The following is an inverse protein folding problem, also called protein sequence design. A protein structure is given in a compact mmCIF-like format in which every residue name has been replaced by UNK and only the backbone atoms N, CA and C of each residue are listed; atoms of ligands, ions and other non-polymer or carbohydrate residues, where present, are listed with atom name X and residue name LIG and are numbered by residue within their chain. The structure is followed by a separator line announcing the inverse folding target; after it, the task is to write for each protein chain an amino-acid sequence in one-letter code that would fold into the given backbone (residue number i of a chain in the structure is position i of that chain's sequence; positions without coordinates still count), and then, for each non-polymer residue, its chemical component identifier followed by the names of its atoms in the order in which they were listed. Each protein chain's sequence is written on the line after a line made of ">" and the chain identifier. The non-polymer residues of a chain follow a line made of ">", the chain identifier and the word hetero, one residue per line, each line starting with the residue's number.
data_IF_198787493216
#
_entry.id   IF_198787493216
#
_cell.length_a   1.000
_cell.length_b   1.000
_cell.length_c   1.000
_cell.angle_alpha   90.00
_cell.angle_beta   90.00
_cell.angle_gamma   90.00
#
_symmetry.space_group_name_H-M   'P 1'
#
loop_
_entity.id
_entity.type
_entity.pdbx_description
1 polymer ?
#
# COMPACT_ATOMS: atom_id res chain seq x y z
N UNK A 1 29.96 -9.67 2.75
CA UNK A 1 29.40 -9.49 1.72
C UNK A 1 27.54 -10.15 2.79
N UNK A 2 26.93 -8.82 2.82
CA UNK A 2 26.08 -8.95 3.65
C UNK A 2 24.71 -8.19 3.00
N UNK A 3 23.87 -8.76 2.16
CA UNK A 3 22.20 -7.90 2.15
C UNK A 3 21.19 -8.23 3.09
N UNK A 4 21.10 -7.54 4.08
CA UNK A 4 20.00 -7.97 4.61
C UNK A 4 18.67 -7.61 4.33
N UNK A 5 18.23 -7.58 3.41
CA UNK A 5 16.95 -7.42 2.38
C UNK A 5 16.26 -8.15 2.70
N UNK A 6 16.59 -9.51 3.72
CA UNK A 6 15.69 -10.38 4.30
C UNK A 6 14.82 -9.72 5.12
N UNK A 7 13.46 -9.23 4.33
CA UNK A 7 12.37 -9.39 5.21
C UNK A 7 12.12 -9.04 6.44
N UNK A 8 12.39 -7.75 7.56
CA UNK A 8 11.66 -7.51 8.52
C UNK A 8 10.26 -7.15 8.43
N UNK A 9 9.35 -8.05 7.75
CA UNK A 9 7.76 -7.13 8.31
C UNK A 9 7.70 -7.73 9.57
N UNK A 10 7.40 -6.78 10.26
CA UNK A 10 6.76 -6.81 11.60
C UNK A 10 5.28 -6.98 11.39
N UNK A 11 5.45 -7.26 12.43
CA UNK A 11 3.25 -7.57 12.68
C UNK A 11 2.52 -6.08 12.44
N UNK A 12 3.55 -5.51 12.70
CA UNK A 12 2.84 -3.45 12.20
C UNK A 12 2.86 -3.81 10.67
N UNK A 13 3.84 -4.12 10.03
CA UNK A 13 3.74 -4.12 8.65
C UNK A 13 2.59 -5.24 7.93
N UNK A 14 2.36 -6.21 8.58
CA UNK A 14 1.21 -6.76 8.06
C UNK A 14 -0.11 -6.06 8.38
N UNK A 15 -0.31 -5.68 9.58
CA UNK A 15 -1.66 -5.12 9.89
C UNK A 15 -1.69 -3.81 8.79
N UNK A 16 -0.72 -3.17 8.48
CA UNK A 16 -0.20 -1.88 7.86
C UNK A 16 -0.82 -2.66 6.37
N UNK A 17 -0.57 -3.19 5.24
CA UNK A 17 -0.54 -4.27 4.51
C UNK A 17 -2.05 -4.62 4.53
N UNK A 18 -2.59 -5.32 5.37
CA UNK A 18 -4.14 -5.49 5.86
C UNK A 18 -4.85 -4.35 5.75
N UNK A 19 -4.43 -3.19 5.94
CA UNK A 19 -5.48 -2.33 6.00
C UNK A 19 -5.31 -1.60 4.54
N UNK A 20 -4.32 -1.20 4.52
CA UNK A 20 -4.06 -0.81 2.78
C UNK A 20 -5.01 -2.14 1.97
N UNK A 21 -4.76 -2.98 1.75
CA UNK A 21 -5.98 -4.56 1.50
C UNK A 21 -7.34 -3.72 1.16
N UNK A 22 -7.76 -3.86 2.70
CA UNK A 22 -9.15 -3.73 2.58
C UNK A 22 -9.41 -2.40 2.38
N UNK A 23 -8.86 -1.04 2.39
CA UNK A 23 -9.18 0.51 2.43
C UNK A 23 -9.25 0.13 0.36
N UNK A 24 -8.59 -0.29 -0.24
CA UNK A 24 -8.42 -0.64 -1.81
C UNK A 24 -9.85 -1.49 -1.81
N UNK A 25 -10.39 -2.62 -1.37
CA UNK A 25 -11.52 -3.44 -1.70
C UNK A 25 -12.96 -2.82 -1.48
N UNK A 26 -12.74 -2.20 -0.29
CA UNK A 26 -14.05 -1.15 -0.13
C UNK A 26 -14.45 -0.47 -0.83
N UNK A 27 -13.44 0.51 -1.70
CA UNK A 27 -13.65 1.23 -2.93
C UNK A 27 -13.37 0.42 -4.12
N UNK A 28 -13.53 -0.60 -4.30
CA UNK A 28 -13.00 -1.13 -5.94
C UNK A 28 -13.75 -0.91 -6.86
N UNK A 29 -15.54 -0.87 -6.37
CA UNK A 29 -16.40 0.03 -7.41
C UNK A 29 -16.17 1.60 -7.78
N UNK A 30 -15.19 2.38 -7.13
CA UNK A 30 -15.73 3.63 -6.85
C UNK A 30 -14.24 3.90 -7.77
N UNK A 31 -14.58 4.28 -9.18
CA UNK A 31 -13.36 4.42 -10.40
C UNK A 31 -12.87 5.84 -10.32
N UNK A 32 -13.39 7.04 -8.75
CA UNK A 32 -12.81 8.03 -8.72
C UNK A 32 -11.83 7.48 -7.53
N UNK A 33 -11.53 6.20 -7.13
CA UNK A 33 -10.67 5.84 -5.71
C UNK A 33 -9.10 6.03 -6.02
N UNK A 34 -8.31 6.92 -5.46
CA UNK A 34 -6.50 7.40 -6.10
C UNK A 34 -6.21 7.29 -5.12
N UNK A 35 -5.21 7.42 -4.97
CA UNK A 35 -3.86 7.22 -4.01
C UNK A 35 -4.00 8.44 -3.19
N UNK A 36 -4.28 9.62 -2.94
CA UNK A 36 -4.97 10.86 -2.19
C UNK A 36 -5.76 10.18 -1.17
N UNK A 37 -6.64 9.30 -1.58
CA UNK A 37 -7.47 8.69 -0.97
C UNK A 37 -7.26 7.62 -0.11
N UNK A 38 -6.52 6.50 -0.27
CA UNK A 38 -5.63 5.75 -0.09
C UNK A 38 -5.03 6.27 1.28
N UNK A 39 -4.07 7.23 0.92
CA UNK A 39 -3.11 7.72 2.01
C UNK A 39 -3.97 8.68 2.94
N UNK A 40 -5.58 8.93 2.81
CA UNK A 40 -5.98 9.88 3.85
C UNK A 40 -6.62 8.32 5.09
N UNK A 41 -6.92 7.12 4.47
CA UNK A 41 -7.35 6.42 5.10
C UNK A 41 -6.38 5.67 5.72
N UNK A 42 -5.27 6.07 5.04
CA UNK A 42 -3.81 5.31 6.07
C UNK A 42 -3.32 6.49 7.11
N UNK A 43 -3.55 7.16 6.95
CA UNK A 43 -3.34 8.59 7.97
C UNK A 43 -1.83 8.68 7.83
N UNK A 44 -1.50 9.20 6.35
CA UNK A 44 -0.38 9.11 5.57
C UNK A 44 -0.53 10.58 4.71
N UNK A 45 1.09 11.30 4.27
CA UNK A 45 1.19 11.99 3.35
C UNK A 45 1.16 10.99 2.11
N UNK A 46 0.91 11.08 0.67
CA UNK A 46 0.98 10.68 -0.57
C UNK A 46 2.68 9.86 -0.59
N UNK A 47 3.37 10.81 -0.01
CA UNK A 47 4.95 10.57 0.20
C UNK A 47 5.54 9.49 0.82
N UNK A 48 5.12 9.40 1.74
CA UNK A 48 4.80 8.25 3.30
C UNK A 48 4.83 7.21 2.56
N UNK A 49 3.20 7.08 2.22
CA UNK A 49 2.95 6.03 1.33
C UNK A 49 3.46 5.25 0.76
N UNK A 50 3.68 5.70 -0.68
CA UNK A 50 4.71 5.53 -1.73
C UNK A 50 6.27 4.92 -0.85
N UNK A 51 6.67 5.72 0.25
CA UNK A 51 8.43 5.34 0.45
C UNK A 51 8.10 3.79 1.19
N UNK A 52 6.68 3.86 2.01
CA UNK A 52 6.68 2.76 2.55
C UNK A 52 5.63 1.07 2.00
N UNK A 53 5.30 1.31 0.45
CA UNK A 53 4.78 0.65 -0.31
C UNK A 53 6.23 0.07 -0.81
N UNK A 54 7.02 1.20 -0.67
CA UNK A 54 7.93 0.83 -2.52
C UNK A 54 9.24 -0.12 -1.12
N UNK A 55 9.42 0.11 0.20
CA UNK A 55 10.33 -0.68 1.09
C UNK A 55 9.69 -2.12 1.31
N UNK A 56 8.14 -2.12 1.66
CA UNK A 56 7.51 -3.36 1.36
C UNK A 56 7.54 -4.34 0.55
N UNK A 57 6.78 -3.39 -0.39
CA UNK A 57 6.53 -4.46 -1.38
C UNK A 57 6.96 -4.00 -3.03
N UNK A 58 7.91 -3.44 -3.01
CA UNK A 58 8.64 -2.69 -4.24
C UNK A 58 7.40 -2.06 -5.14
N UNK A 59 6.57 -1.89 -4.56
CA UNK A 59 5.32 -1.29 -5.80
C UNK A 59 4.87 0.39 -5.35
N UNK A 60 4.39 0.99 -6.06
CA UNK A 60 4.03 2.08 -5.96
C UNK A 60 2.24 1.72 -5.55
N UNK A 61 1.34 2.65 -4.68
CA UNK A 61 -0.01 2.81 -4.47
C UNK A 61 -0.95 2.57 -5.48
N UNK A 62 -0.21 3.59 -6.33
CA UNK A 62 -1.24 3.77 -8.05
C UNK A 62 -1.34 2.51 -8.41
N UNK A 63 0.18 1.77 -8.66
CA UNK A 63 0.15 0.40 -8.96
C UNK A 63 -0.59 -1.07 -8.30
N UNK A 64 -0.48 -0.69 -7.01
CA UNK A 64 -1.46 -1.49 -6.37
C UNK A 64 -2.69 -1.53 -6.40
N UNK A 65 -3.28 -0.56 -6.21
CA UNK A 65 -4.76 0.28 -6.55
C UNK A 65 -5.29 -0.28 -7.90
N UNK A 66 -4.33 -0.19 -9.03
CA UNK A 66 -4.71 -0.37 -10.34
C UNK A 66 -4.66 -2.07 -10.25
N UNK A 67 -3.75 -2.88 -9.76
CA UNK A 67 -3.57 -4.40 -10.13
C UNK A 67 -4.95 -5.13 -9.22
N UNK A 68 -5.37 -4.63 -7.94
CA UNK A 68 -6.34 -5.17 -7.70
C UNK A 68 -7.84 -5.01 -8.12
N UNK A 69 -7.84 -3.34 -8.49
CA UNK A 69 -8.80 -3.72 -9.51
C UNK A 69 -9.52 -4.31 -11.26
N UNK A 70 -7.54 -5.05 -11.71
CA UNK A 70 -8.11 -5.56 -12.90
C UNK A 70 -7.82 -6.90 -12.89
N UNK A 71 -7.64 -7.43 -11.13
CA UNK A 71 -7.27 -9.08 -11.34
C UNK A 71 -9.39 -9.32 -11.22
#
# INVERSE_FOLDING_TARGET
>A
MIKPSEITVTSLDQEFMKNVMSSIENHISDSKYAVTQLAGEMNMSVSQLNRKLKALIEQSPQKLIRSIRMQ
#
